data_IF_262330212907
#
_entry.id   IF_262330212907
#
_cell.length_a   1.000
_cell.length_b   1.000
_cell.length_c   1.000
_cell.angle_alpha   90.00
_cell.angle_beta   90.00
_cell.angle_gamma   90.00
#
_symmetry.space_group_name_H-M   'P 1'
#
loop_
_entity.id
_entity.type
_entity.pdbx_description
1 polymer ?
#
# COMPACT_ATOMS: atom_id res chain seq x y z
N UNK A 1 16.87 -0.95 10.04
CA UNK A 1 16.28 -0.05 11.23
C UNK A 1 17.58 0.24 12.26
N UNK A 2 18.22 -0.83 12.90
CA UNK A 2 18.96 -0.38 13.92
C UNK A 2 20.75 0.27 12.95
N UNK A 3 21.42 -0.47 12.30
CA UNK A 3 22.29 0.19 12.10
C UNK A 3 21.85 2.44 11.46
N UNK A 4 20.87 2.43 10.99
CA UNK A 4 20.31 3.42 10.07
C UNK A 4 20.59 4.25 11.63
N UNK A 5 19.69 3.87 12.69
CA UNK A 5 19.73 5.13 13.57
C UNK A 5 21.10 4.93 14.45
N UNK A 6 21.97 3.68 14.36
CA UNK A 6 23.33 4.27 15.06
C UNK A 6 23.92 4.98 14.31
N UNK A 7 23.85 4.72 12.97
CA UNK A 7 25.03 5.48 12.30
C UNK A 7 24.79 7.08 12.18
N UNK A 8 23.11 7.49 12.36
CA UNK A 8 22.87 9.10 12.42
C UNK A 8 23.11 9.50 13.67
N UNK A 9 23.56 8.40 15.16
CA UNK A 9 23.87 8.81 16.43
C UNK A 9 25.68 9.34 16.67
N UNK A 10 26.48 7.87 16.11
CA UNK A 10 27.77 8.14 16.16
C UNK A 10 28.41 8.87 14.90
N UNK A 11 27.35 9.16 13.61
CA UNK A 11 27.92 9.90 13.10
C UNK A 11 27.92 11.40 13.40
N UNK A 12 26.99 11.78 14.72
CA UNK A 12 26.86 13.32 14.70
C UNK A 12 26.16 13.82 14.22
N UNK A 13 25.10 13.26 13.37
CA UNK A 13 24.14 14.01 12.72
C UNK A 13 22.86 14.61 13.94
N UNK A 14 22.23 14.19 14.50
CA UNK A 14 21.16 14.27 15.48
C UNK A 14 21.76 13.68 17.14
N UNK A 15 20.91 14.30 18.14
CA UNK A 15 20.97 13.70 19.43
C UNK A 15 19.94 12.36 19.30
N UNK A 16 20.51 11.34 20.73
CA UNK A 16 19.86 10.30 20.53
C UNK A 16 18.35 9.72 20.75
N UNK A 17 18.08 11.70 21.43
CA UNK A 17 16.19 12.15 21.93
C UNK A 17 15.35 12.42 20.54
N UNK A 18 16.34 13.05 19.94
CA UNK A 18 16.36 13.52 18.12
C UNK A 18 15.49 12.71 17.32
N UNK A 19 16.36 11.92 17.42
CA UNK A 19 16.54 10.50 16.84
C UNK A 19 14.92 9.51 17.39
N UNK A 20 15.15 9.44 18.60
CA UNK A 20 13.97 8.91 19.14
C UNK A 20 12.58 9.25 18.86
N UNK A 21 12.27 10.59 18.83
CA UNK A 21 11.29 11.18 18.61
C UNK A 21 10.57 11.48 16.82
N UNK A 22 11.56 11.01 15.89
CA UNK A 22 11.68 10.71 14.64
C UNK A 22 11.10 9.17 14.47
N UNK A 23 11.90 8.17 14.80
CA UNK A 23 11.46 7.44 14.96
C UNK A 23 10.40 6.36 15.20
N UNK A 24 9.76 7.27 16.45
CA UNK A 24 8.32 6.86 16.86
C UNK A 24 7.45 8.09 16.59
N UNK A 25 7.44 8.73 15.33
CA UNK A 25 6.10 9.67 15.47
C UNK A 25 4.60 9.22 15.09
N UNK A 26 4.18 9.87 14.99
CA UNK A 26 2.14 9.15 14.74
C UNK A 26 2.22 8.63 13.45
N UNK A 27 3.07 8.86 12.08
CA UNK A 27 3.23 8.07 11.37
C UNK A 27 3.53 6.74 11.30
N UNK A 28 4.67 6.38 12.87
CA UNK A 28 4.89 4.67 12.86
C UNK A 28 4.01 4.30 13.80
N UNK A 29 3.48 4.90 14.54
CA UNK A 29 2.31 4.51 15.24
C UNK A 29 1.19 4.28 14.53
N UNK A 30 0.33 5.08 13.66
CA UNK A 30 -0.65 4.68 11.91
C UNK A 30 -0.22 3.30 11.80
N UNK A 31 0.94 3.23 11.19
CA UNK A 31 1.83 2.09 10.31
C UNK A 31 1.17 0.67 11.32
N UNK A 32 1.86 0.99 12.29
CA UNK A 32 1.88 -0.02 13.55
C UNK A 32 0.00 -0.67 13.89
N UNK A 33 -0.78 0.63 14.08
CA UNK A 33 -2.22 0.17 14.10
C UNK A 33 -2.56 -0.18 12.93
N UNK A 34 -2.48 0.06 11.64
CA UNK A 34 -2.49 -0.50 10.72
C UNK A 34 -2.09 -2.10 10.69
N UNK A 35 -1.10 -2.27 10.82
CA UNK A 35 -0.85 -3.80 10.72
C UNK A 35 -1.19 -4.72 11.82
N UNK A 36 -1.43 -4.11 12.94
CA UNK A 36 -2.22 -4.68 13.69
C UNK A 36 -3.85 -4.83 13.74
N UNK A 37 -4.40 -3.73 12.68
CA UNK A 37 -5.81 -4.23 12.39
C UNK A 37 -5.86 -5.04 10.94
N UNK A 38 -5.33 -5.35 10.20
CA UNK A 38 -4.48 -6.03 9.61
C UNK A 38 -5.22 -7.36 9.91
N UNK A 39 -4.41 -7.98 10.76
CA UNK A 39 -4.04 -9.30 11.60
C UNK A 39 -5.72 -9.38 12.32
N UNK A 40 -6.05 -8.27 12.36
CA UNK A 40 -7.67 -8.65 12.78
C UNK A 40 -8.63 -8.90 11.84
N UNK A 41 -8.81 -8.62 10.74
CA UNK A 41 -9.03 -9.16 9.13
C UNK A 41 -9.02 -10.17 9.25
N UNK A 42 -7.66 -10.82 9.16
CA UNK A 42 -7.75 -11.78 8.72
C UNK A 42 -7.81 -13.08 9.38
N UNK A 43 -7.45 -12.53 11.06
CA UNK A 43 -8.38 -13.54 12.04
C UNK A 43 -9.91 -13.98 11.95
N UNK A 44 -10.44 -12.68 11.30
CA UNK A 44 -11.81 -12.95 11.14
C UNK A 44 -12.59 -13.76 9.74
N UNK A 45 -11.26 -14.36 9.05
CA UNK A 45 -11.87 -15.34 7.74
C UNK A 45 -12.50 -14.62 6.83
N UNK A 46 -12.16 -13.10 6.92
CA UNK A 46 -12.69 -12.28 5.53
C UNK A 46 -12.61 -13.13 3.96
N UNK A 47 -11.33 -13.40 3.86
CA UNK A 47 -10.32 -13.97 2.42
C UNK A 47 -11.94 -15.34 2.04
N UNK A 48 -12.41 -15.85 2.88
CA UNK A 48 -13.32 -16.78 1.85
C UNK A 48 -15.20 -15.85 1.43
N UNK A 49 -15.09 -15.03 2.22
CA UNK A 49 -16.22 -13.83 1.33
C UNK A 49 -15.57 -12.89 0.65
N UNK A 50 -14.63 -12.65 0.39
CA UNK A 50 -14.11 -11.69 -0.44
C UNK A 50 -14.33 -12.45 -2.15
N UNK A 51 -13.84 -14.23 -1.83
CA UNK A 51 -13.94 -14.95 -2.58
C UNK A 51 -14.96 -14.39 -3.37
N UNK A 52 -16.16 -15.17 -2.27
CA UNK A 52 -17.83 -15.32 -2.82
C UNK A 52 -17.93 -13.62 -3.77
N UNK A 53 -17.70 -12.37 -3.33
CA UNK A 53 -18.01 -11.50 -3.65
C UNK A 53 -17.64 -11.07 -5.07
N UNK A 54 -16.19 -11.45 -5.25
CA UNK A 54 -15.38 -11.37 -6.35
C UNK A 54 -16.25 -12.44 -7.54
N UNK A 55 -16.24 -13.54 -7.19
CA UNK A 55 -17.36 -14.68 -8.22
C UNK A 55 -19.05 -13.89 -8.60
N UNK A 56 -19.24 -13.55 -7.30
CA UNK A 56 -20.85 -13.12 -7.77
C UNK A 56 -20.26 -11.95 -9.08
N UNK A 57 -20.02 -10.68 -8.82
CA UNK A 57 -20.01 -9.71 -9.33
C UNK A 57 -19.54 -9.96 -10.81
N UNK A 58 -18.31 -10.99 -10.61
CA UNK A 58 -17.71 -11.04 -12.21
C UNK A 58 -17.92 -12.03 -13.12
N UNK A 59 -18.94 -13.70 -12.47
CA UNK A 59 -19.59 -14.21 -12.86
C UNK A 59 -18.33 -15.49 -13.55
N UNK A 60 -18.24 -15.86 -14.42
CA UNK A 60 -17.23 -17.12 -15.22
C UNK A 60 -16.47 -16.75 -16.28
N UNK A 61 -16.83 -15.90 -17.34
CA UNK A 61 -15.99 -15.11 -17.95
C UNK A 61 -14.30 -15.24 -17.41
N UNK A 62 -13.53 -15.24 -17.86
CA UNK A 62 -12.36 -14.97 -17.90
C UNK A 62 -11.81 -13.87 -17.50
N UNK A 63 -12.26 -12.94 -18.73
CA UNK A 63 -11.54 -11.54 -18.50
C UNK A 63 -12.25 -10.46 -17.33
N UNK A 64 -13.48 -11.02 -17.09
CA UNK A 64 -14.57 -10.44 -15.90
C UNK A 64 -13.22 -10.81 -14.37
N UNK A 65 -13.35 -11.94 -14.47
CA UNK A 65 -12.94 -12.87 -13.29
C UNK A 65 -11.15 -11.84 -12.78
N UNK A 66 -10.71 -11.48 -13.84
CA UNK A 66 -9.10 -11.03 -14.19
C UNK A 66 -9.13 -9.30 -13.45
N UNK A 67 -10.31 -8.98 -14.16
CA UNK A 67 -10.42 -7.62 -13.56
C UNK A 67 -11.75 -7.73 -12.51
N UNK A 68 -12.20 -8.30 -12.19
CA UNK A 68 -12.47 -8.65 -10.80
C UNK A 68 -11.20 -8.67 -9.35
N UNK A 69 -10.39 -9.75 -9.68
CA UNK A 69 -8.81 -10.02 -8.67
C UNK A 69 -8.48 -8.52 -9.02
N UNK A 70 -8.13 -8.07 -9.89
CA UNK A 70 -7.67 -6.89 -9.72
C UNK A 70 -8.44 -5.52 -9.48
N UNK A 71 -9.53 -5.56 -9.42
CA UNK A 71 -10.18 -4.16 -8.89
C UNK A 71 -10.82 -4.46 -7.39
N UNK A 72 -11.16 -6.05 -7.34
CA UNK A 72 -11.09 -5.87 -5.21
C UNK A 72 -9.73 -5.71 -4.30
N UNK A 73 -8.66 -6.64 -5.44
CA UNK A 73 -7.39 -6.40 -4.96
C UNK A 73 -7.30 -4.70 -4.62
N UNK A 74 -7.58 -3.77 -5.58
CA UNK A 74 -6.64 -2.48 -5.52
C UNK A 74 -7.95 -1.74 -4.18
N UNK A 75 -9.18 -2.24 -4.23
CA UNK A 75 -9.96 -1.55 -3.57
C UNK A 75 -9.41 -2.11 -2.00
N UNK A 76 -9.26 -2.81 -2.01
CA UNK A 76 -8.88 -3.83 0.08
C UNK A 76 -7.49 -3.11 -0.06
N UNK A 77 -6.92 -3.13 -0.65
CA UNK A 77 -5.56 -2.77 -0.33
C UNK A 77 -5.29 -1.27 -0.35
N UNK A 78 -5.98 -0.22 -0.67
CA UNK A 78 -6.33 0.73 -0.15
C UNK A 78 -6.30 0.85 1.59
N UNK A 79 -7.44 -0.14 2.29
CA UNK A 79 -7.95 0.32 3.18
C UNK A 79 -6.74 -0.57 4.47
N UNK A 80 -6.57 -1.65 4.02
CA UNK A 80 -5.75 -2.80 4.71
C UNK A 80 -4.74 -3.20 4.32
N UNK A 81 -3.79 -2.41 3.67
CA UNK A 81 -2.14 -2.48 2.88
C UNK A 81 -2.03 -3.77 2.04
N UNK A 82 -1.12 -3.48 1.13
CA UNK A 82 -0.77 -4.32 -0.31
C UNK A 82 -0.80 -5.99 0.35
N UNK A 83 0.49 -5.65 1.73
CA UNK A 83 0.76 -6.82 2.10
C UNK A 83 -0.42 -7.75 2.23
N UNK A 84 -1.39 -7.37 3.48
CA UNK A 84 -1.83 -8.01 3.85
C UNK A 84 -3.00 -8.70 3.06
N UNK A 85 -3.27 -8.09 1.69
CA UNK A 85 -4.84 -8.33 0.75
C UNK A 85 -3.54 -9.29 -0.24
N UNK A 86 -2.28 -9.35 -0.67
CA UNK A 86 -1.91 -10.22 -0.93
C UNK A 86 -1.72 -11.66 -0.83
N UNK A 87 -1.76 -11.17 0.79
CA UNK A 87 -1.87 -12.60 1.50
C UNK A 87 -2.93 -13.35 1.65
N UNK A 88 -4.11 -12.47 1.67
CA UNK A 88 -5.50 -12.67 1.35
C UNK A 88 -6.24 -13.41 -0.26
N UNK A 89 -5.32 -12.62 -1.26
CA UNK A 89 -5.58 -12.84 -2.29
C UNK A 89 -5.09 -14.00 -2.81
N UNK A 90 -3.70 -14.23 -2.61
CA UNK A 90 -3.09 -15.03 -3.50
C UNK A 90 -3.59 -16.75 -3.32
N UNK A 91 -4.28 -17.40 -2.53
CA UNK A 91 -4.49 -18.45 -1.64
C UNK A 91 -5.91 -18.18 -2.37
N UNK A 92 -6.78 -17.42 -2.97
CA UNK A 92 -7.77 -17.25 -3.43
C UNK A 92 -7.82 -17.85 -4.95
N UNK A 93 -6.82 -16.83 -5.51
CA UNK A 93 -6.06 -17.40 -7.06
C UNK A 93 -6.07 -17.87 -7.37
N UNK A 94 -4.91 -18.76 -6.20
CA UNK A 94 -4.47 -20.17 -6.56
C UNK A 94 -4.93 -21.63 -6.61
N UNK A 95 -6.38 -20.90 -5.72
CA UNK A 95 -7.37 -22.32 -5.26
C UNK A 95 -8.01 -22.27 -6.85
N UNK A 96 -8.57 -21.36 -7.19
CA UNK A 96 -8.85 -21.50 -8.69
C UNK A 96 -8.32 -21.93 -9.96
N UNK A 97 -7.02 -21.06 -9.78
CA UNK A 97 -5.90 -22.00 -11.01
C UNK A 97 -5.86 -23.55 -10.78
N UNK A 98 -5.70 -24.20 -9.60
CA UNK A 98 -5.81 -25.52 -9.16
C UNK A 98 -6.82 -26.22 -9.86
N UNK A 99 -8.03 -25.42 -9.62
CA UNK A 99 -9.00 -25.87 -9.67
C UNK A 99 -9.59 -25.87 -11.67
N UNK A 100 -8.72 -25.35 -11.81
CA UNK A 100 -8.84 -25.35 -13.61
C UNK A 100 -7.90 -26.29 -13.77
N UNK A 101 -7.12 -26.56 -13.37
CA UNK A 101 -6.17 -27.70 -14.13
C UNK A 101 -4.82 -27.69 -12.99
N UNK A 102 -4.97 -29.48 -12.87
CA UNK A 102 -3.77 -29.65 -11.95
C UNK A 102 -2.39 -29.68 -12.25
N UNK A 103 -2.25 -29.33 -13.77
CA UNK A 103 -1.50 -29.32 -14.47
C UNK A 103 -1.19 -27.79 -14.80
N UNK A 104 -0.44 -26.81 -14.18
CA UNK A 104 0.06 -25.22 -14.19
C UNK A 104 0.54 -25.39 -15.64
N UNK A 105 1.11 -25.97 -15.96
CA UNK A 105 2.11 -25.47 -17.81
C UNK A 105 0.79 -25.52 -18.66
N UNK A 106 -0.19 -26.31 -18.60
CA UNK A 106 -0.99 -25.96 -19.81
C UNK A 106 -2.16 -24.81 -19.54
N UNK A 107 -1.92 -24.04 -18.20
CA UNK A 107 -2.95 -22.77 -17.98
C UNK A 107 -1.88 -21.63 -17.79
N UNK A 108 -0.63 -21.45 -18.04
CA UNK A 108 0.49 -20.94 -17.74
C UNK A 108 0.19 -19.21 -17.83
N UNK A 109 -0.53 -18.93 -18.77
CA UNK A 109 -1.65 -17.35 -18.84
C UNK A 109 -2.59 -17.16 -18.32
N UNK A 110 -3.33 -18.15 -18.42
CA UNK A 110 -4.34 -18.32 -16.90
C UNK A 110 -4.09 -17.39 -15.61
N UNK A 111 -2.75 -18.54 -15.75
CA UNK A 111 -2.44 -18.35 -13.97
C UNK A 111 -1.69 -16.75 -13.94
N UNK A 112 -0.64 -16.94 -15.09
CA UNK A 112 0.03 -15.55 -15.08
C UNK A 112 -0.92 -14.28 -14.74
N UNK A 113 -2.30 -14.39 -15.41
CA UNK A 113 -3.11 -13.14 -15.57
C UNK A 113 -3.76 -13.04 -14.26
N UNK A 114 -4.10 -14.01 -13.25
CA UNK A 114 -4.62 -13.97 -12.26
C UNK A 114 -3.42 -13.53 -11.34
N UNK A 115 -2.35 -14.29 -11.58
CA UNK A 115 -1.44 -13.61 -10.25
C UNK A 115 -1.04 -12.18 -10.41
N UNK A 116 -0.99 -11.94 -11.78
CA UNK A 116 -0.55 -10.10 -11.90
C UNK A 116 -1.84 -9.51 -11.39
N UNK A 117 -3.04 -10.13 -11.87
CA UNK A 117 -4.00 -8.74 -11.58
C UNK A 117 -4.00 -8.51 -9.84
N UNK A 118 -3.96 -9.71 -8.74
CA UNK A 118 -3.78 -9.69 -7.62
C UNK A 118 -2.76 -8.64 -7.28
N UNK A 119 -1.29 -8.74 -7.62
CA UNK A 119 -0.05 -8.49 -7.22
C UNK A 119 -0.14 -6.78 -7.87
N UNK A 120 -0.56 -6.37 -9.27
CA UNK A 120 -0.78 -5.26 -9.56
C UNK A 120 -2.32 -4.54 -8.68
N UNK A 121 -2.95 -5.31 -8.97
CA UNK A 121 -4.28 -4.77 -7.99
C UNK A 121 -4.07 -4.25 -6.36
N UNK A 122 -2.90 -5.19 -5.94
CA UNK A 122 -2.37 -4.79 -4.20
C UNK A 122 -1.83 -3.32 -4.51
N UNK A 123 -1.12 -2.87 -5.32
CA UNK A 123 -0.23 -1.79 -5.95
C UNK A 123 -0.85 -0.78 -6.15
N UNK A 124 -1.79 -0.65 -7.11
CA UNK A 124 -2.68 0.50 -8.07
C UNK A 124 -3.40 0.61 -6.92
N UNK A 125 -3.98 0.05 -5.93
CA UNK A 125 -4.84 0.25 -5.03
C UNK A 125 -3.99 0.92 -3.79
N UNK A 126 -2.92 0.67 -3.00
CA UNK A 126 -2.04 0.68 -2.01
C UNK A 126 -1.89 2.38 -2.00
N UNK A 127 -2.16 2.90 -3.05
CA UNK A 127 -1.84 4.67 -2.77
C UNK A 127 -2.94 5.17 -3.07
N UNK A 128 -4.16 4.86 -2.89
CA UNK A 128 -5.53 5.39 -2.81
C UNK A 128 -5.94 5.96 -1.47
N UNK A 129 -4.74 5.70 -0.69
CA UNK A 129 -5.19 5.98 0.76
C UNK A 129 -4.57 5.56 1.87
N UNK A 130 -4.10 6.69 3.16
CA UNK A 130 -2.87 6.57 3.64
C UNK A 130 -2.35 5.45 4.28
N UNK A 131 -3.27 4.76 4.28
CA UNK A 131 -3.64 3.09 4.85
C UNK A 131 -3.49 2.10 4.51
N UNK A 132 -3.11 2.40 2.83
CA UNK A 132 -3.15 1.52 1.84
C UNK A 132 -1.55 1.30 1.92
N UNK A 133 -0.58 2.06 2.18
CA UNK A 133 0.95 1.64 1.97
C UNK A 133 1.48 2.84 2.83
N UNK A 134 2.66 2.90 3.82
CA UNK A 134 3.34 2.94 4.42
C UNK A 134 4.03 4.64 3.88
N UNK A 135 4.29 4.28 2.25
CA UNK A 135 4.85 5.11 1.49
C UNK A 135 4.12 6.22 1.74
N UNK A 136 2.64 6.87 1.67
CA UNK A 136 1.63 7.09 1.83
C UNK A 136 1.59 8.38 2.93
N UNK A 137 2.08 7.57 4.19
CA UNK A 137 1.66 8.43 5.58
C UNK A 137 3.08 8.89 5.71
N UNK A 138 4.56 8.28 5.03
CA UNK A 138 5.49 8.70 4.99
C UNK A 138 5.49 10.45 4.31
N UNK A 139 4.83 10.43 3.32
CA UNK A 139 4.93 11.59 2.29
C UNK A 139 3.85 12.59 3.15
N UNK A 140 3.04 11.88 3.73
CA UNK A 140 1.90 13.37 4.55
C UNK A 140 2.55 13.61 5.65
N UNK A 141 3.81 13.14 6.59
CA UNK A 141 4.78 13.52 7.65
C UNK A 141 5.58 14.15 7.13
N UNK A 142 5.98 14.13 5.56
CA UNK A 142 7.02 15.00 4.78
C UNK A 142 6.27 16.70 4.91
N UNK A 143 4.59 16.21 4.46
CA UNK A 143 4.07 17.49 3.58
C UNK A 143 3.70 18.23 5.03
N UNK A 144 3.36 17.65 6.16
CA UNK A 144 3.33 17.92 7.42
C UNK A 144 4.47 19.44 7.85
N UNK A 145 5.45 18.51 7.56
CA UNK A 145 6.74 19.25 8.03
C UNK A 145 7.02 20.23 7.30
N UNK A 146 6.51 21.08 6.20
CA UNK A 146 6.31 21.69 5.25
C UNK A 146 5.18 22.71 5.73
N UNK A 147 4.58 22.35 6.76
CA UNK A 147 3.33 23.36 6.78
C UNK A 147 1.74 22.92 6.17
N UNK A 148 2.05 22.08 5.58
CA UNK A 148 1.20 21.23 4.72
C UNK A 148 0.12 20.32 4.78
N UNK A 149 -0.95 20.37 6.02
CA UNK A 149 -1.60 19.44 6.40
C UNK A 149 -2.65 18.63 5.69
N UNK A 150 -2.82 17.65 5.62
CA UNK A 150 -3.48 16.92 4.44
C UNK A 150 -4.40 15.65 5.28
N UNK A 151 -5.47 16.12 5.17
CA UNK A 151 -6.42 15.13 5.73
C UNK A 151 -6.55 14.00 5.26
N UNK A 152 -6.85 12.71 5.93
CA UNK A 152 -7.55 11.60 5.17
C UNK A 152 -7.87 11.24 4.10
N UNK A 153 -9.36 11.98 4.44
CA UNK A 153 -10.32 12.51 3.22
C UNK A 153 -9.77 13.41 1.71
N UNK A 154 -8.94 14.67 2.08
CA UNK A 154 -7.87 15.18 1.05
C UNK A 154 -7.17 14.09 0.58
N UNK A 155 -6.33 13.52 0.75
CA UNK A 155 -5.36 12.26 0.27
C UNK A 155 -6.12 11.56 -0.92
N UNK A 156 -7.33 11.02 -0.37
CA UNK A 156 -8.17 10.25 -1.08
C UNK A 156 -8.59 10.90 -1.96
N UNK A 157 -9.38 11.44 -2.46
CA UNK A 157 -9.82 12.95 -3.11
C UNK A 157 -9.23 12.99 -4.62
N UNK A 158 -7.74 13.52 -4.06
CA UNK A 158 -6.95 13.24 -4.89
C UNK A 158 -6.06 12.38 -5.88
N UNK A 159 -5.74 11.16 -4.95
CA UNK A 159 -5.27 10.16 -5.35
C UNK A 159 -6.34 8.80 -6.25
N UNK A 160 -7.82 8.79 -5.53
CA UNK A 160 -8.90 7.82 -6.07
C UNK A 160 -8.96 8.03 -7.43
N UNK A 161 -9.03 9.21 -8.54
CA UNK A 161 -9.37 9.54 -9.75
C UNK A 161 -8.26 8.41 -10.37
N UNK A 162 -6.69 9.19 -10.27
CA UNK A 162 -5.55 8.06 -10.44
C UNK A 162 -6.06 6.34 -11.02
N UNK A 163 -5.84 5.85 -9.44
CA UNK A 163 -6.56 4.69 -8.94
C UNK A 163 -7.59 3.98 -9.88
N UNK A 164 -8.57 4.52 -10.44
CA UNK A 164 -9.39 4.33 -10.72
C UNK A 164 -9.69 4.48 -12.58
N UNK A 165 -8.22 4.73 -12.90
CA UNK A 165 -8.12 5.20 -14.31
C UNK A 165 -6.76 4.11 -14.64
N UNK A 166 -5.98 3.70 -13.24
CA UNK A 166 -5.23 2.62 -13.65
C UNK A 166 -5.80 0.99 -13.53
N UNK A 167 -6.97 1.10 -12.77
CA UNK A 167 -7.35 -0.47 -12.89
C UNK A 167 -8.04 -0.43 -14.33
N UNK A 168 -8.38 -0.15 -14.91
CA UNK A 168 -9.16 -0.75 -16.78
C UNK A 168 -7.73 -1.17 -17.27
N UNK A 169 -6.75 0.26 -16.98
CA UNK A 169 -5.91 0.08 -17.83
C UNK A 169 -4.89 -0.75 -17.65
N UNK A 170 -4.36 -1.64 -16.53
CA UNK A 170 -4.12 -2.62 -15.87
C UNK A 170 -4.11 -3.79 -16.23
N UNK A 171 -5.92 -3.92 -16.08
CA UNK A 171 -6.74 -5.07 -16.74
C UNK A 171 -6.51 -5.09 -18.21
N UNK A 172 -6.50 -4.56 -19.10
CA UNK A 172 -6.67 -4.57 -20.36
C UNK A 172 -5.03 -5.11 -20.81
N UNK A 173 -4.30 -4.37 -20.33
CA UNK A 173 -2.58 -4.67 -20.40
C UNK A 173 -2.30 -6.04 -20.04
N UNK A 174 -2.41 -6.36 -18.94
CA UNK A 174 -2.79 -7.72 -18.62
C UNK A 174 -3.43 -9.01 -19.50
N UNK A 175 -4.76 -8.90 -19.60
CA UNK A 175 -5.10 -9.30 -20.99
C UNK A 175 -4.62 -9.43 -21.92
N UNK A 176 -4.03 -8.35 -23.01
CA UNK A 176 -3.53 -8.06 -23.44
C UNK A 176 -2.28 -9.26 -23.51
N UNK A 177 -1.08 -9.01 -22.80
CA UNK A 177 -0.25 -9.59 -22.41
C UNK A 177 0.01 -11.21 -22.20
N UNK A 178 -1.43 -11.29 -21.81
CA UNK A 178 -1.70 -12.92 -21.07
C UNK A 178 -2.98 -13.57 -21.63
N UNK A 179 -2.65 -13.85 -22.93
CA UNK A 179 -3.69 -14.71 -23.24
C UNK A 179 -4.53 -15.70 -22.77
N UNK A 180 -5.30 -15.60 -21.98
CA UNK A 180 -5.78 -16.91 -21.24
C UNK A 180 -6.10 -18.16 -22.25
N UNK A 181 -5.98 -19.63 -21.79
CA UNK A 181 -6.21 -20.56 -22.50
C UNK A 181 -7.57 -20.81 -22.35
N UNK A 182 -8.35 -20.53 -21.62
CA UNK A 182 -10.23 -20.33 -21.51
C UNK A 182 -10.53 -19.36 -21.39
N UNK A 183 -11.66 -19.11 -21.95
CA UNK A 183 -12.75 -18.20 -22.31
C UNK A 183 -13.67 -17.90 -20.90
N UNK A 184 -13.72 -18.98 -20.50
CA UNK A 184 -14.74 -19.31 -19.67
C UNK A 184 -14.30 -20.36 -18.60
N UNK A 185 -14.50 -20.22 -17.03
CA UNK A 185 -14.31 -20.81 -16.06
C UNK A 185 -14.98 -21.70 -15.15
N UNK A 186 -16.31 -21.79 -15.89
CA UNK A 186 -18.07 -22.20 -15.21
C UNK A 186 -17.35 -23.59 -13.88
N UNK A 187 -16.64 -24.16 -14.91
CA UNK A 187 -16.58 -26.14 -13.96
C UNK A 187 -15.67 -25.12 -12.41
N UNK A 188 -14.48 -24.02 -12.93
CA UNK A 188 -13.88 -24.04 -11.58
C UNK A 188 -14.15 -23.30 -10.66
N UNK A 189 -15.01 -22.13 -11.20
CA UNK A 189 -15.82 -20.68 -10.44
C UNK A 189 -16.53 -21.31 -9.16
N UNK A 190 -17.49 -22.62 -10.21
CA UNK A 190 -18.92 -23.40 -9.18
C UNK A 190 -18.51 -24.33 -8.12
N UNK A 191 -16.99 -25.24 -8.47
CA UNK A 191 -16.40 -25.71 -7.47
C UNK A 191 -16.02 -24.86 -6.38
N UNK A 192 -15.51 -23.48 -6.36
CA UNK A 192 -14.55 -22.51 -5.94
C UNK A 192 -16.21 -22.38 -5.24
N UNK A 193 -16.70 -21.65 -5.08
CA UNK A 193 -18.55 -20.90 -5.03
C UNK A 193 -18.90 -22.32 -4.18
N UNK A 194 -18.56 -23.59 -4.32
CA UNK A 194 -19.26 -24.72 -3.71
C UNK A 194 -17.99 -25.15 -2.06
N UNK A 195 -16.71 -24.50 -1.95
CA UNK A 195 -15.53 -24.70 -1.35
C UNK A 195 -16.09 -23.33 -0.60
N UNK A 196 -16.02 -22.46 -0.49
CA UNK A 196 -16.41 -21.14 0.05
C UNK A 196 -17.85 -21.29 0.74
N UNK A 197 -18.59 -21.63 0.15
CA UNK A 197 -19.99 -21.48 1.02
C UNK A 197 -20.26 -22.65 2.10
N UNK A 198 -19.61 -23.98 1.81
CA UNK A 198 -18.82 -24.99 2.83
C UNK A 198 -18.11 -23.77 3.91
N UNK A 199 -17.51 -23.08 3.74
CA UNK A 199 -16.76 -22.16 4.84
C UNK A 199 -17.52 -21.53 5.85
N UNK A 200 -17.13 -21.80 7.16
CA UNK A 200 -17.77 -20.44 8.03
C UNK A 200 -18.73 -19.99 7.69
N UNK A 201 -20.18 -19.90 8.37
CA UNK A 201 -21.30 -19.01 7.99
C UNK A 201 -21.34 -17.59 8.85
N UNK A 202 -21.52 -16.51 8.63
CA UNK A 202 -21.36 -15.72 9.36
C UNK A 202 -22.04 -15.29 10.58
N UNK A 203 -21.19 -14.98 12.10
CA UNK A 203 -21.80 -15.11 12.85
C UNK A 203 -21.43 -13.27 13.27
N UNK A 204 -22.73 -13.21 13.99
CA UNK A 204 -22.90 -11.68 14.94
C UNK A 204 -21.61 -10.98 15.31
N UNK A 205 -20.79 -11.63 15.42
CA UNK A 205 -19.39 -11.24 15.80
C UNK A 205 -18.70 -10.59 14.58
N UNK A 206 -18.63 -11.34 13.17
CA UNK A 206 -18.29 -10.75 12.23
C UNK A 206 -18.54 -9.45 11.80
N UNK A 207 -20.07 -9.34 12.13
CA UNK A 207 -20.64 -8.20 12.03
C UNK A 207 -20.13 -7.14 12.93
N UNK A 208 -20.24 -7.31 14.08
CA UNK A 208 -19.29 -6.46 14.89
C UNK A 208 -18.33 -5.98 14.26
N UNK A 209 -16.81 -6.72 14.06
CA UNK A 209 -15.80 -6.56 13.84
C UNK A 209 -16.00 -5.83 12.27
N UNK A 210 -16.79 -5.69 11.54
CA UNK A 210 -17.39 -5.10 10.33
C UNK A 210 -17.36 -3.38 10.53
N UNK A 211 -18.80 -3.08 11.94
CA UNK A 211 -18.99 -2.34 12.33
C UNK A 211 -18.14 -1.58 13.37
N UNK A 212 -17.39 -1.82 13.79
CA UNK A 212 -15.59 -1.06 14.29
C UNK A 212 -14.95 -0.86 13.52
N UNK A 213 -14.34 -1.55 12.32
CA UNK A 213 -13.92 -1.35 11.39
C UNK A 213 -14.01 0.24 10.77
N UNK A 214 -15.42 0.12 10.16
CA UNK A 214 -15.96 1.15 9.09
C UNK A 214 -16.45 2.50 10.53
N UNK A 215 -16.27 2.40 12.23
CA UNK A 215 -16.17 3.54 13.15
C UNK A 215 -14.43 3.63 13.17
N UNK A 216 -13.29 2.98 12.88
CA UNK A 216 -12.30 3.75 12.74
C UNK A 216 -11.80 4.54 11.60
N UNK A 217 -13.09 3.78 10.35
CA UNK A 217 -12.13 4.56 9.21
C UNK A 217 -13.28 5.74 9.09
N UNK A 218 -14.13 6.15 9.72
CA UNK A 218 -15.18 7.11 9.57
C UNK A 218 -14.31 8.01 10.74
N UNK A 219 -13.45 7.95 11.86
CA UNK A 219 -12.36 8.21 12.80
C UNK A 219 -11.65 9.23 12.03
N UNK A 220 -10.75 8.38 11.02
CA UNK A 220 -9.47 8.87 10.14
C UNK A 220 -9.92 9.55 9.28
N UNK A 221 -11.62 9.66 8.47
CA UNK A 221 -12.05 11.23 7.54
C UNK A 221 -12.21 12.08 8.70
N UNK A 222 -12.53 11.81 9.19
CA UNK A 222 -13.23 13.09 10.36
C UNK A 222 -12.10 13.72 11.37
N UNK A 223 -11.56 13.08 12.04
CA UNK A 223 -10.62 12.83 12.84
C UNK A 223 -9.40 13.19 13.13
N UNK A 224 -8.79 12.64 11.81
CA UNK A 224 -7.71 12.66 11.78
C UNK A 224 -6.65 13.60 11.88
N UNK A 225 -7.23 14.81 12.28
CA UNK A 225 -6.80 15.93 11.62
C UNK A 225 -6.41 16.72 13.80
N UNK A 226 -7.30 15.90 14.28
CA UNK A 226 -7.63 16.68 15.42
C UNK A 226 -6.63 15.73 16.95
N UNK A 227 -6.76 14.35 16.25
CA UNK A 227 -6.14 13.00 17.14
C UNK A 227 -5.40 12.44 16.56
N UNK A 228 -4.68 13.01 15.36
CA UNK A 228 -3.73 12.09 14.46
C UNK A 228 -4.31 10.44 14.33
N UNK A 229 -3.64 10.44 12.74
CA UNK A 229 -3.84 8.98 12.44
C UNK A 229 -3.71 7.92 13.23
N UNK A 230 -2.34 7.86 13.95
CA UNK A 230 -1.71 6.79 14.79
C UNK A 230 -2.69 6.24 15.94
N UNK A 231 -2.72 7.35 16.78
CA UNK A 231 -3.88 7.19 18.12
C UNK A 231 -5.38 6.39 17.96
N UNK A 232 -6.02 7.00 16.47
CA UNK A 232 -7.26 6.31 16.05
C UNK A 232 -6.96 4.98 15.50
N UNK A 233 -6.19 4.57 14.70
CA UNK A 233 -5.51 3.46 14.76
C UNK A 233 -5.36 2.14 15.94
N UNK A 234 -4.95 3.12 16.70
CA UNK A 234 -4.53 2.27 17.88
C UNK A 234 -5.55 2.13 19.21
N UNK A 235 -6.20 3.25 19.17
CA UNK A 235 -7.91 2.85 20.12
C UNK A 235 -8.44 2.12 19.20
N UNK A 236 -8.68 1.46 17.92
CA UNK A 236 -8.99 0.56 16.83
C UNK A 236 -8.91 -0.71 17.85
N UNK A 237 -6.95 -0.88 17.85
CA UNK A 237 -6.70 -2.30 17.99
C UNK A 237 -7.04 -2.36 19.64
N UNK A 238 -7.22 -1.61 20.32
CA UNK A 238 -7.48 -1.47 21.64
C UNK A 238 -8.94 -2.02 21.78
N UNK A 239 -9.77 -1.63 20.99
CA UNK A 239 -11.58 -1.94 20.71
C UNK A 239 -11.54 -3.65 20.56
N UNK A 240 -10.62 -3.69 19.73
CA UNK A 240 -10.71 -4.84 19.15
C UNK A 240 -10.15 -6.07 20.33
N UNK A 241 -9.15 -5.57 21.08
CA UNK A 241 -8.38 -6.19 22.59
C UNK A 241 -9.79 -6.81 23.18
N UNK A 242 -10.48 -5.55 23.80
CA UNK A 242 -11.04 -5.32 24.58
C UNK A 242 -12.09 -6.29 24.56
N UNK A 243 -12.88 -5.87 23.12
CA UNK A 243 -14.00 -6.33 22.70
C UNK A 243 -13.52 -8.27 22.59
N UNK A 244 -12.50 -8.81 22.89
CA UNK A 244 -11.91 -10.24 22.73
C UNK A 244 -12.02 -10.70 21.16
N UNK A 245 -12.06 -9.63 20.39
CA UNK A 245 -11.46 -10.37 19.32
C UNK A 245 -10.62 -10.68 18.11
N UNK A 246 -9.21 -10.05 19.26
CA UNK A 246 -7.93 -10.93 18.82
C UNK A 246 -7.38 -10.54 20.06
N UNK A 247 -6.34 -11.39 20.50
CA UNK A 247 -5.41 -11.21 21.86
C UNK A 247 -4.37 -10.52 21.46
N UNK A 248 -3.20 -10.05 22.06
CA UNK A 248 -2.03 -9.77 22.27
C UNK A 248 -1.02 -11.16 21.52
N UNK A 249 -1.54 -12.03 22.00
CA UNK A 249 -0.61 -13.14 21.21
C UNK A 249 -0.75 -13.49 19.93
N UNK A 250 -2.14 -13.14 19.19
CA UNK A 250 -2.27 -12.91 17.93
C UNK A 250 -1.45 -11.83 17.23
N UNK A 251 -1.85 -10.24 17.76
CA UNK A 251 -0.87 -9.39 17.19
C UNK A 251 0.63 -9.44 17.32
N UNK A 252 1.00 -9.85 18.28
CA UNK A 252 2.62 -10.35 18.70
C UNK A 252 3.25 -10.98 17.78
N UNK A 253 2.44 -12.20 17.14
CA UNK A 253 2.81 -13.22 16.13
C UNK A 253 3.14 -12.95 14.79
N UNK A 254 1.61 -12.28 15.04
CA UNK A 254 1.36 -11.97 13.23
C UNK A 254 1.30 -10.29 12.38
N UNK A 255 1.74 -9.21 13.53
CA UNK A 255 2.12 -7.99 13.08
C UNK A 255 3.70 -8.14 12.63
N UNK A 256 3.99 -7.65 11.56
CA UNK A 256 5.13 -7.28 10.97
C UNK A 256 6.55 -6.36 11.75
N UNK A 257 6.75 -6.37 12.68
CA UNK A 257 7.26 -5.96 13.67
C UNK A 257 8.30 -4.93 13.27
N UNK A 258 9.28 -6.07 12.08
CA UNK A 258 10.24 -5.69 11.43
C UNK A 258 9.97 -4.02 10.31
N UNK A 259 8.90 -4.29 9.64
CA UNK A 259 8.35 -3.24 8.44
C UNK A 259 8.30 -1.98 9.95
N UNK A 260 7.83 -2.16 10.87
CA UNK A 260 6.95 -0.92 11.36
C UNK A 260 8.45 -0.41 12.16
N UNK A 261 9.93 -1.10 12.63
CA UNK A 261 10.99 -0.80 13.23
C UNK A 261 11.67 -0.12 11.88
N UNK A 262 11.64 -0.85 10.75
CA UNK A 262 12.10 0.02 9.30
C UNK A 262 11.69 1.11 8.91
N UNK A 263 10.16 1.35 9.38
CA UNK A 263 9.72 3.18 9.16
C UNK A 263 10.20 3.49 9.64
N UNK A 264 10.00 3.84 10.90
CA UNK A 264 10.48 4.34 12.07
C UNK A 264 11.88 4.57 11.84
N UNK A 265 12.77 3.84 11.31
CA UNK A 265 14.55 4.55 10.98
C UNK A 265 14.75 5.02 9.76
N UNK A 266 13.51 4.77 8.83
CA UNK A 266 13.50 5.18 7.58
C UNK A 266 13.17 6.84 7.63
N UNK A 267 12.08 6.97 7.98
CA UNK A 267 11.07 8.38 8.42
C UNK A 267 12.62 8.75 9.46
N UNK A 268 13.30 8.38 10.50
CA UNK A 268 14.26 9.42 11.30
C UNK A 268 15.41 9.65 10.05
N UNK A 269 15.68 9.01 9.38
CA UNK A 269 16.81 9.47 8.16
C UNK A 269 16.36 10.26 7.89
N UNK A 270 15.06 10.78 6.64
CA UNK A 270 14.56 11.34 5.85
C UNK A 270 14.50 12.81 6.85
N UNK A 271 13.99 12.85 7.87
CA UNK A 271 14.33 13.81 8.82
C UNK A 271 15.64 14.35 8.77
N UNK A 272 16.22 13.57 9.19
CA UNK A 272 17.88 14.15 9.07
C UNK A 272 18.31 14.66 7.93
N UNK A 273 18.22 13.97 6.58
CA UNK A 273 18.65 14.12 5.59
C UNK A 273 17.83 15.57 4.95
N UNK A 274 16.91 16.31 5.50
CA UNK A 274 16.31 17.49 5.43
C UNK A 274 17.27 18.37 5.94
N UNK A 275 17.47 18.09 7.75
CA UNK A 275 17.52 18.71 8.43
C UNK A 275 19.17 19.19 8.26
N UNK A 276 20.03 18.39 7.89
CA UNK A 276 21.21 18.49 7.24
C UNK A 276 21.42 19.51 6.30
N UNK A 277 20.64 19.77 5.47
CA UNK A 277 20.48 20.47 4.13
C UNK A 277 21.04 19.44 3.41
N UNK A 278 20.96 18.38 3.07
CA UNK A 278 21.60 16.99 2.39
C UNK A 278 20.72 17.10 1.40
N UNK A 279 19.15 16.87 1.76
CA UNK A 279 18.10 17.14 0.64
C UNK A 279 18.55 18.24 -0.40
N UNK A 280 18.30 19.75 0.06
CA UNK A 280 18.55 20.95 -1.01
C UNK A 280 19.87 21.06 -1.59
N UNK A 281 20.45 20.10 -1.49
CA UNK A 281 21.93 20.43 -2.15
C UNK A 281 21.74 19.45 -2.91
N UNK A 282 21.30 18.29 -2.93
CA UNK A 282 20.62 17.16 -3.94
C UNK A 282 20.02 17.30 -5.15
N UNK A 283 18.71 18.30 -4.71
CA UNK A 283 17.90 19.08 -5.07
C UNK A 283 18.32 19.80 -6.31
N UNK A 284 19.42 20.93 -5.64
CA UNK A 284 20.29 21.71 -6.55
C UNK A 284 21.31 21.11 -7.27
N UNK A 285 21.94 20.26 -7.25
CA UNK A 285 22.20 19.40 -8.34
C UNK A 285 21.60 19.26 -9.51
N UNK A 286 20.27 18.44 -9.33
CA UNK A 286 19.18 18.38 -10.02
C UNK A 286 18.74 19.29 -10.72
N UNK A 287 18.24 20.69 -10.39
CA UNK A 287 18.46 21.86 -10.88
C UNK A 287 19.46 22.59 -11.60
N UNK A 288 20.72 22.01 -11.30
CA UNK A 288 21.81 22.69 -12.30
C UNK A 288 21.94 22.20 -13.49
N UNK A 289 21.12 20.74 -13.30
CA UNK A 289 21.54 20.10 -15.04
C UNK A 289 19.75 19.76 -16.03
N UNK A 290 19.12 20.12 -15.31
CA UNK A 290 17.73 20.53 -15.59
C UNK A 290 17.09 21.68 -15.44
N UNK A 291 17.35 22.23 -14.51
CA UNK A 291 16.65 23.60 -14.63
C UNK A 291 15.84 23.89 -15.49
N UNK A 292 16.69 24.95 -16.15
CA UNK A 292 15.99 25.85 -17.18
C UNK A 292 15.23 25.04 -18.58
N UNK A 293 15.32 23.92 -18.50
CA UNK A 293 14.46 22.71 -19.26
C UNK A 293 12.94 22.66 -18.58
N UNK A 294 13.27 22.91 -17.07
CA UNK A 294 11.80 22.24 -16.25
C UNK A 294 11.15 23.32 -15.98
N UNK A 295 11.72 24.57 -16.09
CA UNK A 295 11.21 26.08 -15.93
C UNK A 295 10.46 26.00 -17.37
N UNK A 296 11.25 25.91 -18.66
CA UNK A 296 10.40 26.16 -20.09
C UNK A 296 8.96 25.21 -19.98
N UNK A 297 9.10 23.76 -19.46
CA UNK A 297 7.78 22.90 -19.79
C UNK A 297 7.72 22.10 -18.16
N UNK A 298 6.63 22.65 -17.54
CA UNK A 298 6.34 22.24 -16.41
C UNK A 298 6.09 21.03 -15.75
N UNK A 299 5.62 20.43 -17.04
CA UNK A 299 4.96 18.64 -17.08
C UNK A 299 6.44 18.00 -17.17
N UNK A 300 7.57 18.63 -17.47
CA UNK A 300 9.17 17.68 -17.46
C UNK A 300 9.22 17.73 -15.91
N UNK A 301 9.05 18.18 -14.88
CA UNK A 301 9.40 18.07 -13.63
C UNK A 301 8.97 17.48 -13.09
N UNK A 302 7.50 17.16 -13.44
CA UNK A 302 6.56 15.94 -13.02
C UNK A 302 7.46 14.24 -13.53
N UNK A 303 7.36 14.43 -15.03
CA UNK A 303 8.34 13.06 -16.00
C UNK A 303 9.50 12.80 -15.39
N UNK A 304 10.14 13.86 -14.47
CA UNK A 304 11.45 13.63 -14.47
C UNK A 304 11.51 13.04 -12.81
N UNK A 305 10.77 12.99 -11.83
CA UNK A 305 10.24 12.91 -10.67
C UNK A 305 9.85 11.64 -11.15
N UNK A 306 8.73 11.24 -11.79
CA UNK A 306 8.00 9.61 -11.80
C UNK A 306 9.24 8.82 -12.46
N UNK A 307 9.97 9.62 -13.71
CA UNK A 307 11.08 8.50 -13.58
C UNK A 307 11.98 8.33 -12.85
N UNK A 308 12.63 9.07 -12.17
CA UNK A 308 13.38 8.73 -10.71
C UNK A 308 13.16 8.09 -9.74
N UNK A 309 11.93 8.35 -9.61
CA UNK A 309 11.43 7.73 -8.21
C UNK A 309 10.54 6.50 -8.79
N UNK A 310 10.38 6.08 -9.86
CA UNK A 310 9.65 4.54 -10.53
C UNK A 310 11.09 3.91 -10.35
N UNK A 311 12.20 4.30 -10.76
CA UNK A 311 13.20 3.42 -11.50
C UNK A 311 13.91 3.11 -9.99
N UNK A 312 13.96 4.12 -9.03
CA UNK A 312 14.28 3.71 -7.49
C UNK A 312 13.37 2.69 -6.68
N UNK A 313 12.26 3.15 -6.90
CA UNK A 313 11.02 1.79 -6.73
C UNK A 313 11.14 0.74 -6.94
N UNK A 314 11.93 0.61 -7.81
CA UNK A 314 12.18 -1.15 -8.62
C UNK A 314 13.48 -1.72 -8.20
N UNK A 315 14.11 -1.03 -7.31
CA UNK A 315 15.37 -1.47 -6.57
C UNK A 315 15.08 -1.46 -5.14
N UNK A 316 14.40 -0.40 -4.93
CA UNK A 316 13.66 -0.40 -3.24
C UNK A 316 12.65 -0.33 -3.16
N UNK A 317 12.43 -1.26 -1.98
CA UNK A 317 11.11 -0.93 -1.54
C UNK A 317 10.12 0.51 -1.81
N UNK A 318 9.20 0.81 -2.19
CA UNK A 318 8.25 1.94 -2.31
C UNK A 318 8.07 3.07 -1.26
N UNK A 319 8.00 2.27 -0.08
CA UNK A 319 8.73 3.12 1.19
C UNK A 319 9.77 3.90 1.59
N UNK A 320 10.86 2.57 1.25
CA UNK A 320 11.85 3.13 1.37
C UNK A 320 12.36 4.43 0.10
N UNK A 321 12.05 4.27 -1.10
CA UNK A 321 11.90 5.20 -1.68
C UNK A 321 11.47 6.82 -1.74
N UNK A 322 10.23 6.78 -0.93
CA UNK A 322 9.80 8.07 -0.38
C UNK A 322 10.16 8.33 0.80
N UNK A 323 10.78 7.78 1.72
CA UNK A 323 11.23 8.32 2.77
C UNK A 323 12.38 8.86 2.36
N UNK A 324 13.37 8.76 1.19
CA UNK A 324 14.73 8.96 0.63
C UNK A 324 14.33 10.07 -0.24
N UNK A 325 13.21 10.07 -1.50
CA UNK A 325 13.67 10.77 -2.52
C UNK A 325 12.70 11.98 -1.76
N UNK A 326 11.41 12.00 -0.92
CA UNK A 326 10.30 12.74 -0.82
C UNK A 326 11.33 14.26 -0.38
N UNK A 327 12.05 14.27 0.59
CA UNK A 327 12.63 15.63 0.91
C UNK A 327 13.58 15.63 0.37
N UNK A 328 14.02 15.46 -1.39
CA UNK A 328 14.92 15.76 -2.56
C UNK A 328 13.55 16.40 -3.72
N UNK A 329 12.76 15.42 -4.06
CA UNK A 329 11.81 15.62 -4.82
C UNK A 329 10.71 16.87 -4.48
N UNK A 330 10.35 17.03 -3.58
CA UNK A 330 9.61 18.42 -3.22
C UNK A 330 10.48 19.38 -2.65
N UNK A 331 11.94 19.86 -2.78
CA UNK A 331 12.43 21.17 -3.28
C UNK A 331 12.69 20.99 -5.12
N UNK A 332 12.40 20.46 -6.01
CA UNK A 332 11.96 20.41 -7.19
C UNK A 332 10.98 21.24 -7.96
N UNK A 333 9.77 21.63 -7.14
CA UNK A 333 9.00 22.11 -7.63
C UNK A 333 8.40 22.79 -6.98
N UNK A 334 7.93 24.52 -7.02
CA UNK A 334 7.23 25.65 -6.35
C UNK A 334 5.59 24.81 -5.70
N UNK A 335 5.31 23.90 -6.56
CA UNK A 335 3.70 23.43 -5.86
C UNK A 335 4.38 21.85 -4.79
N UNK A 336 4.72 21.93 -3.84
CA UNK A 336 5.13 20.78 -2.87
C UNK A 336 4.05 19.66 -2.65
N UNK A 337 2.98 20.15 -2.68
CA UNK A 337 2.25 19.36 -2.56
C UNK A 337 2.06 18.89 -3.76
N UNK A 338 1.72 19.33 -5.07
CA UNK A 338 1.65 18.35 -6.27
C UNK A 338 2.73 17.47 -6.42
N UNK A 339 4.24 17.78 -5.81
CA UNK A 339 5.62 16.72 -6.33
C UNK A 339 5.10 15.54 -5.63
N UNK A 340 5.11 16.35 -4.31
CA UNK A 340 4.83 15.10 -3.29
C UNK A 340 3.77 14.02 -3.38
N UNK A 341 2.80 14.51 -3.85
CA UNK A 341 1.79 13.74 -4.57
C UNK A 341 2.23 12.90 -5.57
N UNK A 342 2.95 13.41 -6.84
CA UNK A 342 3.64 12.86 -7.39
C UNK A 342 4.59 11.47 -7.37
N UNK A 343 5.40 11.86 -6.37
CA UNK A 343 6.63 11.06 -5.86
C UNK A 343 5.96 9.89 -5.03
N UNK A 344 5.03 10.22 -4.19
CA UNK A 344 3.92 8.97 -3.45
C UNK A 344 3.36 7.97 -4.72
N UNK A 345 2.79 8.74 -5.52
CA UNK A 345 2.43 7.57 -6.39
C UNK A 345 2.88 6.73 -7.60
N UNK A 346 4.20 7.78 -8.13
CA UNK A 346 5.20 6.98 -8.58
C UNK A 346 6.23 6.16 -8.09
N UNK A 347 5.90 6.18 -6.43
CA UNK A 347 6.68 5.18 -5.83
C UNK A 347 6.38 3.89 -6.16
N UNK A 348 4.68 3.68 -6.08
CA UNK A 348 4.11 2.70 -6.57
C UNK A 348 4.40 1.94 -7.92
N UNK A 349 4.84 2.19 -8.80
CA UNK A 349 5.67 1.65 -9.84
C UNK A 349 6.47 0.58 -9.88
N UNK A 350 6.44 0.19 -9.26
CA UNK A 350 7.14 -1.28 -8.64
C UNK A 350 7.11 -2.49 -9.30
N UNK A 351 6.78 -2.30 -10.61
CA UNK A 351 5.95 -3.21 -11.74
C UNK A 351 7.25 -4.41 -12.42
N UNK A 352 8.44 -3.87 -12.19
CA UNK A 352 9.63 -4.54 -12.61
C UNK A 352 10.04 -5.40 -12.07
N UNK A 353 10.29 -5.57 -10.93
CA UNK A 353 11.07 -6.50 -10.04
C UNK A 353 10.21 -6.74 -9.08
N UNK A 354 10.43 -8.27 -8.62
CA UNK A 354 10.30 -8.52 -7.15
C UNK A 354 10.46 -8.09 -6.04
N UNK A 355 11.48 -7.10 -5.68
CA UNK A 355 12.06 -6.44 -4.52
C UNK A 355 11.18 -5.26 -4.22
N UNK A 356 10.73 -4.62 -5.52
CA UNK A 356 10.29 -3.30 -4.97
C UNK A 356 8.77 -3.44 -4.42
N UNK A 357 7.75 -4.52 -4.40
CA UNK A 357 6.49 -4.62 -3.53
C UNK A 357 6.37 -6.47 -3.15
N UNK A 358 6.35 -6.86 -1.82
CA UNK A 358 5.65 -7.94 -1.50
C UNK A 358 4.71 -8.79 -2.68
N UNK A 359 3.94 -8.04 -2.71
CA UNK A 359 2.88 -8.39 -3.66
C UNK A 359 3.33 -8.90 -4.75
N UNK A 360 4.43 -8.73 -5.11
CA UNK A 360 5.05 -8.98 -6.41
C UNK A 360 6.19 -10.59 -5.92
N UNK A 361 5.95 -10.85 -4.81
CA UNK A 361 6.86 -12.15 -4.01
C UNK A 361 6.24 -13.07 -4.01
#
# INVERSE_FOLDING_TARGET
AIYILLAQVYGGIDSADGIAKAFMSDAVFFIMGSLMLAVVIIRQGWDSRIALGILKFTGNKTSNIVFGFLAISAILSSFIGEHTVAAIMLPIGMTLIRFTSNDITKIKNLASAILFSIAYGCLIGSVGTPSGGGRNVIMMNYLNQHGLFISYFYWMIKVYPFVFLQIPIASWIILHTFKPEYKILDSSVRKLVIKVAKSRQMTGRNTITIIIFLLIFIGWVFFSNSLGLGIIALSGVFIYMVGGFVRWNDLNKYTHWGVILLFGATISLGTNIRSTGAALWLSNQILSIFGKIMDSIPVLSDFIVIVITSSIGNILSSSATVAILAPITMNLSPDTLHIGLVTAISSAFGYFTIVAAPACT
#
